data_IF_956395806913
#
_entry.id   IF_956395806913
#
_cell.length_a   1.000
_cell.length_b   1.000
_cell.length_c   1.000
_cell.angle_alpha   90.00
_cell.angle_beta   90.00
_cell.angle_gamma   90.00
#
_symmetry.space_group_name_H-M   'P 1'
#
loop_
_entity.id
_entity.type
_entity.pdbx_description
1 polymer ?
#
# COMPACT_ATOMS: atom_id res chain seq x y z
N UNK A 1 16.75 -10.82 16.73
CA UNK A 1 16.98 -12.45 16.55
C UNK A 1 15.70 -12.85 17.22
N UNK A 2 14.60 -13.62 16.68
CA UNK A 2 13.62 -14.15 16.79
C UNK A 2 12.30 -13.92 17.85
N UNK A 3 11.51 -13.22 17.41
CA UNK A 3 10.30 -13.73 17.42
C UNK A 3 9.54 -14.30 16.51
N UNK A 4 9.64 -15.87 16.67
CA UNK A 4 8.44 -15.94 15.50
C UNK A 4 7.23 -15.89 16.37
N UNK A 5 6.46 -15.09 15.93
CA UNK A 5 5.27 -14.13 15.93
C UNK A 5 4.17 -15.35 15.68
N UNK A 6 3.68 -16.52 15.57
CA UNK A 6 3.02 -17.35 15.13
C UNK A 6 2.03 -16.83 13.92
N UNK A 7 2.10 -16.88 12.46
CA UNK A 7 1.09 -16.38 11.27
C UNK A 7 0.10 -15.67 11.80
N UNK A 8 -0.36 -14.36 11.87
CA UNK A 8 -1.57 -14.05 12.25
C UNK A 8 -3.17 -14.86 11.59
N UNK A 9 -2.55 -15.01 10.55
CA UNK A 9 -3.40 -16.65 9.27
C UNK A 9 -3.59 -17.74 10.80
N UNK A 10 -2.60 -18.04 10.90
CA UNK A 10 -2.22 -19.75 11.78
C UNK A 10 -2.45 -19.09 13.46
N UNK A 11 -3.05 -17.98 13.41
CA UNK A 11 -3.58 -17.92 15.13
C UNK A 11 -5.26 -18.80 15.32
N UNK A 12 -5.47 -19.20 16.39
CA UNK A 12 -6.75 -19.67 17.02
C UNK A 12 -7.31 -18.26 16.70
N UNK A 13 -8.59 -18.52 16.08
CA UNK A 13 -10.19 -17.61 15.74
C UNK A 13 -9.84 -16.64 16.75
N UNK A 14 -9.82 -16.43 18.29
CA UNK A 14 -9.86 -15.90 19.27
C UNK A 14 -8.65 -14.99 19.35
N UNK A 15 -7.61 -15.43 18.99
CA UNK A 15 -6.13 -14.64 19.31
C UNK A 15 -5.81 -13.64 18.04
N UNK A 16 -6.97 -14.02 16.63
CA UNK A 16 -6.42 -12.82 15.73
C UNK A 16 -7.95 -11.96 16.06
N UNK A 17 -9.14 -12.31 16.06
CA UNK A 17 -10.12 -11.61 17.15
C UNK A 17 -8.99 -9.95 18.06
N UNK A 18 -8.71 -10.69 18.76
CA UNK A 18 -7.82 -9.57 20.03
C UNK A 18 -6.70 -9.20 18.70
N UNK A 19 -6.03 -9.35 17.89
CA UNK A 19 -5.02 -8.39 17.46
C UNK A 19 -6.00 -7.50 16.36
N UNK A 20 -6.93 -7.94 15.77
CA UNK A 20 -7.77 -7.21 15.45
C UNK A 20 -8.48 -6.08 16.13
N UNK A 21 -8.76 -6.22 17.37
CA UNK A 21 -9.02 -5.31 18.34
C UNK A 21 -8.68 -4.50 18.59
N UNK A 22 -6.91 -4.47 18.98
CA UNK A 22 -6.03 -3.82 19.50
C UNK A 22 -5.31 -3.06 17.78
N UNK A 23 -5.38 -3.57 16.59
CA UNK A 23 -5.02 -2.79 15.85
C UNK A 23 -6.20 -1.55 15.26
N UNK A 24 -7.85 -1.87 15.48
CA UNK A 24 -8.74 -1.63 15.40
C UNK A 24 -8.09 0.14 16.40
N UNK A 25 -8.18 -0.64 17.51
CA UNK A 25 -7.96 0.52 18.80
C UNK A 25 -7.26 1.77 18.51
N UNK A 26 -6.06 0.94 17.74
CA UNK A 26 -4.81 1.38 17.20
C UNK A 26 -5.04 2.86 16.21
N UNK A 27 -5.77 2.35 15.11
CA UNK A 27 -6.48 3.29 14.33
C UNK A 27 -7.29 4.28 14.65
N UNK A 28 -8.29 3.95 15.96
CA UNK A 28 -9.20 4.84 16.36
C UNK A 28 -8.52 6.24 17.40
N UNK A 29 -7.34 5.48 17.71
CA UNK A 29 -6.50 6.42 18.40
C UNK A 29 -5.60 7.44 17.87
N UNK A 30 -5.02 7.23 16.15
CA UNK A 30 -4.41 7.68 15.33
C UNK A 30 -5.25 8.52 14.09
N UNK A 31 -6.80 8.24 14.27
CA UNK A 31 -7.38 9.14 13.83
C UNK A 31 -7.26 10.61 13.49
N UNK A 32 -6.72 11.20 14.55
CA UNK A 32 -6.58 12.79 14.23
C UNK A 32 -5.57 12.97 13.23
N UNK A 33 -4.57 11.60 13.19
CA UNK A 33 -3.03 11.84 11.87
C UNK A 33 -3.68 11.53 10.54
N UNK A 34 -4.50 10.26 10.48
CA UNK A 34 -4.62 9.17 9.96
C UNK A 34 -6.06 9.01 9.20
N UNK A 35 -6.48 9.78 9.60
CA UNK A 35 -8.18 10.07 9.30
C UNK A 35 -9.27 8.70 9.45
N UNK A 36 -8.78 7.60 10.20
CA UNK A 36 -8.97 6.40 11.10
C UNK A 36 -9.53 5.18 9.86
N UNK A 37 -8.97 5.53 8.73
CA UNK A 37 -9.26 4.16 7.52
C UNK A 37 -8.02 3.06 8.11
N UNK A 38 -6.60 3.76 8.39
CA UNK A 38 -5.24 3.44 8.79
C UNK A 38 -4.19 3.59 9.49
N UNK A 39 -3.75 3.28 10.17
CA UNK A 39 -2.31 3.49 11.06
C UNK A 39 -1.27 3.39 10.36
N UNK A 40 0.30 3.94 10.58
CA UNK A 40 1.33 3.70 10.74
C UNK A 40 2.83 3.97 11.84
N UNK A 41 4.23 3.38 11.50
CA UNK A 41 4.81 3.73 12.39
C UNK A 41 5.92 5.15 11.55
N UNK A 42 5.25 4.77 10.43
CA UNK A 42 5.98 6.37 9.52
C UNK A 42 5.23 7.51 9.72
N UNK A 43 5.51 8.67 9.84
CA UNK A 43 5.13 9.83 9.50
C UNK A 43 4.80 10.14 7.96
N UNK A 44 3.29 10.55 8.29
CA UNK A 44 2.79 10.86 6.54
C UNK A 44 3.21 12.37 6.19
N UNK A 45 4.16 12.57 5.92
CA UNK A 45 4.55 14.05 5.78
C UNK A 45 3.72 14.75 4.26
N UNK A 46 2.69 15.28 4.74
CA UNK A 46 1.49 16.43 3.84
C UNK A 46 2.06 17.41 3.11
N UNK A 47 3.42 18.06 4.09
CA UNK A 47 3.73 19.25 3.95
C UNK A 47 5.21 19.68 3.01
N UNK A 48 6.11 18.29 3.24
CA UNK A 48 7.24 18.46 2.75
C UNK A 48 7.43 17.61 1.08
N UNK A 49 8.40 17.24 0.72
CA UNK A 49 8.62 16.41 -0.57
C UNK A 49 7.41 15.36 -0.67
N UNK A 50 7.05 15.02 -1.30
CA UNK A 50 5.94 14.45 -1.84
C UNK A 50 6.60 13.04 -1.93
N UNK A 51 5.57 11.95 -0.95
CA UNK A 51 6.73 10.35 -1.06
C UNK A 51 5.78 9.45 -2.28
N UNK A 52 6.50 9.21 -2.90
CA UNK A 52 6.62 8.46 -4.02
C UNK A 52 6.37 6.67 -2.85
N UNK A 53 5.94 6.42 -1.97
CA UNK A 53 5.96 4.80 -1.49
C UNK A 53 5.53 5.32 0.12
N UNK A 54 4.45 4.42 0.57
CA UNK A 54 4.37 4.21 2.18
C UNK A 54 4.18 2.78 2.74
N UNK A 55 4.32 3.21 3.45
CA UNK A 55 3.93 1.11 4.54
C UNK A 55 2.76 1.62 5.64
N UNK A 56 1.82 0.92 5.95
CA UNK A 56 0.74 1.22 6.60
C UNK A 56 0.07 0.26 6.75
N UNK A 57 -1.02 0.00 8.24
CA UNK A 57 -1.60 -0.89 8.27
C UNK A 57 -3.58 -0.48 8.75
N UNK A 58 -3.99 -1.59 8.12
CA UNK A 58 -5.35 -1.57 8.07
C UNK A 58 -6.14 -2.74 8.58
N UNK A 59 -7.75 -2.54 9.08
CA UNK A 59 -8.23 -3.70 9.23
C UNK A 59 -9.16 -4.19 8.05
N UNK A 60 -8.74 -5.67 7.69
CA UNK A 60 -10.09 -6.46 6.95
C UNK A 60 -11.68 -6.31 7.24
N UNK A 61 -12.48 -6.24 6.34
CA UNK A 61 -13.90 -6.08 6.41
C UNK A 61 -14.36 -7.33 7.30
N UNK A 62 -13.56 -8.68 7.51
CA UNK A 62 -13.84 -9.88 7.72
C UNK A 62 -13.35 -9.87 9.18
N UNK A 63 -13.39 -8.72 10.18
CA UNK A 63 -13.10 -8.89 11.42
C UNK A 63 -11.92 -9.08 12.11
N UNK A 64 -10.82 -9.88 10.92
CA UNK A 64 -10.38 -10.80 11.40
C UNK A 64 -8.90 -10.71 10.65
N UNK A 65 -9.04 -9.71 9.75
CA UNK A 65 -7.87 -9.40 8.93
C UNK A 65 -6.86 -8.47 9.43
N UNK A 66 -5.26 -7.86 9.35
CA UNK A 66 -4.90 -7.37 9.09
C UNK A 66 -3.81 -6.64 8.45
N UNK A 67 -3.88 -6.07 7.56
CA UNK A 67 -3.41 -6.18 6.40
C UNK A 67 -2.18 -4.98 6.46
N UNK A 68 -1.29 -5.94 6.18
CA UNK A 68 0.77 -5.04 6.08
C UNK A 68 0.73 -4.46 5.07
N UNK A 69 0.31 -3.31 4.64
CA UNK A 69 0.12 -2.63 3.26
C UNK A 69 1.63 -1.89 2.66
N UNK A 70 2.11 -2.28 1.60
CA UNK A 70 3.13 -0.97 1.02
C UNK A 70 2.16 -0.19 -0.21
N UNK A 71 2.52 0.51 -0.54
CA UNK A 71 1.73 1.58 -1.90
C UNK A 71 3.02 1.95 -2.31
N UNK A 72 3.22 2.19 -3.31
CA UNK A 72 4.05 2.63 -4.15
C UNK A 72 3.22 3.78 -5.54
N UNK A 73 3.75 4.87 -5.81
CA UNK A 73 3.43 5.54 -7.49
C UNK A 73 3.88 4.41 -8.42
N UNK A 74 2.71 4.49 -9.55
CA UNK A 74 3.55 3.76 -11.33
C UNK A 74 4.52 4.37 -11.50
N UNK A 75 4.98 5.65 -11.24
CA UNK A 75 5.95 6.53 -11.30
C UNK A 75 7.49 5.51 -10.79
N UNK A 76 7.35 5.35 -9.35
CA UNK A 76 8.43 4.79 -8.55
C UNK A 76 8.71 3.64 -9.23
N UNK A 77 7.55 2.75 -9.00
CA UNK A 77 7.48 1.47 -9.45
C UNK A 77 8.13 1.10 -11.12
N UNK A 78 7.76 2.26 -11.85
CA UNK A 78 8.25 2.27 -13.09
C UNK A 78 10.01 2.40 -13.13
N UNK A 79 10.45 3.58 -12.07
CA UNK A 79 12.11 3.92 -12.41
C UNK A 79 12.94 3.06 -11.20
N UNK A 80 11.99 1.96 -10.31
CA UNK A 80 12.75 0.58 -9.68
C UNK A 80 13.24 -0.15 -10.39
N UNK A 81 12.25 -0.64 -11.38
CA UNK A 81 12.04 -1.91 -12.94
C UNK A 81 13.33 -1.09 -14.21
N UNK A 82 13.41 -0.15 -14.63
CA UNK A 82 14.53 0.94 -14.74
C UNK A 82 15.58 -0.16 -14.29
N UNK A 83 15.90 0.34 -12.91
CA UNK A 83 17.02 0.09 -12.15
C UNK A 83 17.00 -1.05 -12.66
N UNK A 84 16.28 -2.09 -12.40
CA UNK A 84 16.92 -3.61 -12.70
C UNK A 84 16.93 -3.82 -13.97
N UNK A 85 17.10 -3.24 -14.81
CA UNK A 85 17.37 -3.05 -16.29
C UNK A 85 16.11 -4.37 -16.86
N UNK A 86 15.05 -4.08 -16.61
CA UNK A 86 14.19 -4.43 -17.04
C UNK A 86 13.58 -3.84 -18.77
N UNK A 87 12.78 -4.53 -19.47
CA UNK A 87 12.72 -3.33 -20.74
C UNK A 87 12.28 -2.08 -20.28
N UNK A 88 12.75 -1.03 -21.10
CA UNK A 88 11.69 0.21 -20.92
C UNK A 88 10.58 0.42 -21.62
N UNK A 89 10.00 -0.75 -22.39
CA UNK A 89 8.77 -0.63 -22.69
C UNK A 89 8.09 -1.39 -21.48
N UNK A 90 8.59 -1.47 -20.24
CA UNK A 90 7.63 -2.46 -18.98
C UNK A 90 6.05 -1.66 -18.57
N UNK A 91 4.94 -2.50 -19.01
CA UNK A 91 3.78 -1.69 -18.68
C UNK A 91 3.64 -1.82 -17.12
N UNK A 92 3.41 -0.50 -16.51
CA UNK A 92 3.19 -0.60 -15.24
C UNK A 92 2.04 -0.68 -15.36
N UNK A 93 1.02 -1.23 -14.25
CA UNK A 93 -0.52 -1.86 -14.04
C UNK A 93 -0.47 -0.98 -12.72
N UNK A 94 -1.81 -0.29 -12.42
CA UNK A 94 -1.91 0.05 -10.79
C UNK A 94 -2.52 -2.08 -10.76
N UNK A 95 -2.41 -1.81 -9.39
CA UNK A 95 -2.75 -3.29 -8.79
C UNK A 95 -2.84 -3.76 -7.61
N UNK A 96 -3.57 -4.45 -6.84
CA UNK A 96 -3.62 -4.93 -5.41
C UNK A 96 -2.74 -6.53 -5.70
N UNK A 97 -1.83 -7.24 -4.97
CA UNK A 97 -0.73 -8.16 -4.98
C UNK A 97 -1.46 -8.32 -3.62
N UNK A 98 -1.30 -10.14 -2.90
CA UNK A 98 -1.58 -9.94 -1.83
C UNK A 98 -0.27 -11.22 -1.41
N UNK A 99 0.58 -10.98 -0.94
CA UNK A 99 1.89 -10.91 -0.36
C UNK A 99 2.10 -11.96 0.89
N UNK A 100 1.54 -13.01 0.80
CA UNK A 100 1.75 -14.08 1.71
C UNK A 100 3.51 -14.89 2.18
N UNK A 101 4.61 -13.99 1.46
CA UNK A 101 5.50 -14.74 1.56
C UNK A 101 6.52 -14.50 3.21
N UNK A 102 5.38 -13.12 3.83
CA UNK A 102 6.01 -13.39 5.40
C UNK A 102 5.43 -13.96 6.20
N UNK A 103 5.93 -14.87 6.75
CA UNK A 103 5.27 -15.99 7.87
C UNK A 103 4.17 -14.97 8.85
N UNK A 104 4.49 -14.13 9.03
CA UNK A 104 3.70 -13.61 10.10
C UNK A 104 2.18 -12.49 9.36
N UNK A 105 2.13 -12.25 8.87
CA UNK A 105 1.80 -11.25 8.22
C UNK A 105 0.97 -11.37 6.47
N UNK A 106 -0.35 -11.01 6.41
CA UNK A 106 -0.64 -10.79 5.15
C UNK A 106 -0.28 -9.52 4.63
N UNK A 107 0.67 -9.45 3.77
CA UNK A 107 1.25 -8.25 3.10
C UNK A 107 0.01 -7.81 2.34
N UNK A 108 0.14 -6.61 1.48
CA UNK A 108 -0.77 -6.44 0.65
C UNK A 108 0.42 -5.29 -0.21
N UNK A 109 0.76 -5.43 -1.64
CA UNK A 109 1.64 -4.70 -2.47
C UNK A 109 0.40 -4.06 -3.12
N UNK A 110 0.54 -2.30 -3.41
CA UNK A 110 -0.20 -1.91 -4.04
C UNK A 110 0.20 -0.75 -4.81
N UNK A 111 0.15 -1.20 -6.09
CA UNK A 111 0.67 -0.15 -7.26
C UNK A 111 -0.27 1.03 -7.46
N UNK A 112 -0.14 2.64 -7.73
CA UNK A 112 -1.76 3.72 -7.86
C UNK A 112 -0.76 4.64 -8.67
N UNK A 113 -1.84 5.14 -9.76
CA UNK A 113 -1.20 5.86 -10.72
C UNK A 113 -1.35 7.54 -10.07
N UNK A 114 -0.84 8.18 -8.98
CA UNK A 114 -0.96 9.02 -8.49
C UNK A 114 0.27 9.77 -8.46
N UNK A 115 0.71 11.39 -8.38
CA UNK A 115 1.63 11.90 -8.87
C UNK A 115 2.60 11.50 -7.36
N UNK A 116 2.16 11.68 -6.14
CA UNK A 116 2.60 11.19 -4.70
C UNK A 116 1.60 10.28 -3.52
N UNK A 117 2.47 10.21 -3.01
CA UNK A 117 1.10 9.37 -1.74
C UNK A 117 1.21 10.44 -0.81
N UNK A 118 0.06 10.93 -0.58
CA UNK A 118 -0.74 11.11 0.57
C UNK A 118 -1.82 10.63 1.49
N UNK A 119 -2.50 11.14 1.93
CA UNK A 119 -3.85 10.55 3.11
C UNK A 119 -4.56 10.12 1.90
N UNK A 120 -5.35 10.96 1.63
CA UNK A 120 -6.28 10.60 0.56
C UNK A 120 -6.08 9.46 0.06
N UNK A 121 -4.72 9.73 -1.12
CA UNK A 121 -4.53 8.00 -2.06
C UNK A 121 -4.53 6.81 -1.02
N UNK A 122 -4.00 7.00 0.37
CA UNK A 122 -4.22 5.70 1.15
C UNK A 122 -5.74 5.42 1.43
N UNK A 123 -6.50 6.24 1.65
CA UNK A 123 -7.78 6.20 1.73
C UNK A 123 -8.39 6.25 0.93
N UNK A 124 -8.13 6.19 -0.44
CA UNK A 124 -9.03 5.83 -1.53
C UNK A 124 -8.33 4.26 -1.93
N UNK A 125 -7.08 3.83 -1.66
CA UNK A 125 -6.53 2.42 -2.23
C UNK A 125 -7.21 1.59 -1.05
N UNK A 126 -7.26 2.12 0.00
CA UNK A 126 -7.92 0.96 1.28
C UNK A 126 -9.41 0.83 0.82
N UNK A 127 -10.20 1.84 0.49
CA UNK A 127 -11.65 1.54 0.11
C UNK A 127 -11.67 1.03 -1.82
N UNK A 128 -11.27 1.23 -2.06
CA UNK A 128 -11.12 0.83 -3.68
C UNK A 128 -11.02 -0.92 -3.71
N UNK A 129 -9.53 -1.15 -2.56
CA UNK A 129 -9.50 -2.50 -2.17
C UNK A 129 -10.53 -3.59 -1.81
N UNK A 130 -11.48 -2.44 -0.73
CA UNK A 130 -12.93 -2.85 -0.35
C UNK A 130 -13.54 -3.05 -0.90
N UNK A 131 -14.04 -2.75 -2.03
CA UNK A 131 -14.99 -2.13 -2.84
C UNK A 131 -15.08 -3.92 -4.13
N UNK A 132 -13.62 -4.67 -4.32
CA UNK A 132 -13.19 -5.22 -4.70
C UNK A 132 -13.59 -6.27 -4.34
N UNK A 133 -13.72 -6.51 -2.68
CA UNK A 133 -13.84 -7.47 -2.03
C UNK A 133 -12.83 -7.70 -1.00
N UNK A 134 -11.72 -7.50 -1.52
CA UNK A 134 -9.81 -7.49 -0.89
C UNK A 134 -9.74 -8.62 -1.39
N UNK A 135 -9.34 -8.59 -2.62
CA UNK A 135 -8.53 -9.69 -3.43
C UNK A 135 -7.62 -9.06 -4.44
N UNK A 136 -6.29 -9.71 -4.85
CA UNK A 136 -5.73 -9.35 -5.88
C UNK A 136 -6.44 -8.71 -7.22
N UNK A 137 -5.83 -7.78 -8.21
CA UNK A 137 -6.22 -6.89 -8.73
C UNK A 137 -5.64 -6.42 -9.84
N UNK A 138 -5.43 -6.41 -10.68
CA UNK A 138 -4.85 -5.44 -11.76
C UNK A 138 -5.54 -4.82 -12.95
N UNK A 139 -5.41 -3.57 -12.95
CA UNK A 139 -6.12 -2.72 -13.89
C UNK A 139 -5.56 -3.18 -15.44
N UNK A 140 -6.72 -3.51 -16.29
CA UNK A 140 -6.36 -4.40 -17.51
C UNK A 140 -5.70 -3.27 -18.63
N UNK A 141 -5.76 -1.55 -18.06
CA UNK A 141 -5.51 -0.71 -18.88
C UNK A 141 -4.07 -0.09 -18.52
N UNK A 142 -2.72 -0.08 -19.07
CA UNK A 142 -1.49 0.41 -18.23
C UNK A 142 -1.56 1.73 -17.97
N UNK A 143 -0.88 2.22 -17.39
CA UNK A 143 -0.53 3.58 -16.74
C UNK A 143 0.33 4.38 -18.20
N UNK A 144 -0.46 5.34 -18.68
CA UNK A 144 0.22 6.18 -19.46
C UNK A 144 1.46 6.64 -18.97
N UNK A 145 2.26 6.77 -19.97
CA UNK A 145 4.01 6.81 -20.34
C UNK A 145 4.28 8.08 -20.02
N UNK A 146 3.12 9.35 -20.24
CA UNK A 146 3.43 10.64 -19.72
C UNK A 146 3.49 10.85 -18.29
N UNK A 147 2.50 9.28 -17.46
CA UNK A 147 2.39 9.92 -16.12
C UNK A 147 3.93 9.32 -15.56
N UNK A 148 4.24 8.35 -15.88
CA UNK A 148 5.38 7.39 -15.77
C UNK A 148 6.90 7.98 -15.88
N UNK A 149 6.83 8.58 -16.80
CA UNK A 149 7.79 10.31 -17.45
C UNK A 149 8.03 11.18 -16.77
N UNK A 150 8.65 12.10 -16.23
CA UNK A 150 8.37 13.50 -16.11
C UNK A 150 8.44 13.94 -17.58
N UNK A 151 7.21 14.89 -18.15
CA UNK A 151 7.73 15.60 -19.39
C UNK A 151 8.79 16.13 -19.31
N UNK A 152 9.78 15.24 -20.66
CA UNK A 152 10.82 15.72 -21.12
C UNK A 152 10.95 17.08 -20.82
N UNK A 153 11.60 18.08 -19.53
CA UNK A 153 12.09 18.66 -19.55
C UNK A 153 13.48 19.81 -20.41
N UNK A 154 12.86 20.21 -21.11
CA UNK A 154 13.23 21.13 -22.52
C UNK A 154 13.59 22.04 -21.72
N UNK A 155 14.97 21.82 -21.33
CA UNK A 155 15.71 23.53 -20.49
C UNK A 155 15.62 24.89 -21.54
N UNK A 156 14.79 25.54 -21.16
CA UNK A 156 14.48 26.22 -21.89
C UNK A 156 15.39 27.44 -21.52
N UNK A 157 16.38 27.81 -22.83
CA UNK A 157 17.28 28.70 -23.29
C UNK A 157 17.89 29.00 -22.39
#
# INVERSE_FOLDING_TARGET
>A
MDRIKRPFTSLPYRKRRDAFIRWRWRILKDTPIYGGLFTSQLQLDEQGDSSDWFDFLFVGSDGQTVWNAFIITARAAFLDADRFELPINTEIHECFKINRSFPNEVGLDIVVDEPFIDRRVIENAVLHFRTLGEVEWINSVPVPQEHLLPENGIPHG
#
